data_IF_625608588620
#
_entry.id   IF_625608588620
#
_cell.length_a   1.000
_cell.length_b   1.000
_cell.length_c   1.000
_cell.angle_alpha   90.00
_cell.angle_beta   90.00
_cell.angle_gamma   90.00
#
_symmetry.space_group_name_H-M   'P 1'
#
loop_
_entity.id
_entity.type
_entity.pdbx_description
1 polymer ?
#
# COMPACT_ATOMS: atom_id res chain seq x y z
N UNK A 1 22.73 -1.30 4.77
CA UNK A 1 22.65 -2.67 5.21
C UNK A 1 20.99 -2.44 5.31
N UNK A 2 20.36 -3.29 5.01
CA UNK A 2 18.52 -3.23 4.98
C UNK A 2 18.00 -2.93 6.21
N UNK A 3 17.02 -2.00 6.08
CA UNK A 3 16.14 -1.76 7.15
C UNK A 3 14.79 -2.26 7.26
N UNK A 4 14.38 -2.99 8.39
CA UNK A 4 12.92 -3.39 8.61
C UNK A 4 12.57 -2.45 8.20
N UNK A 5 10.90 -2.88 7.08
CA UNK A 5 10.38 -1.81 6.67
C UNK A 5 9.21 -1.03 7.75
N UNK A 6 8.79 -1.86 8.83
CA UNK A 6 8.34 -0.54 9.77
C UNK A 6 9.35 0.72 10.16
N UNK A 7 10.49 0.10 10.30
CA UNK A 7 11.17 1.01 10.92
C UNK A 7 11.81 2.35 9.77
N UNK A 8 11.80 1.93 8.95
CA UNK A 8 12.28 2.56 7.53
C UNK A 8 10.77 3.86 7.58
N UNK A 9 9.55 3.50 7.62
CA UNK A 9 8.90 4.58 7.56
C UNK A 9 8.57 5.24 9.02
N UNK A 10 8.33 4.33 10.28
CA UNK A 10 8.44 5.28 11.15
C UNK A 10 9.61 6.50 11.60
N UNK A 11 10.96 5.89 11.13
CA UNK A 11 12.07 7.18 10.98
C UNK A 11 11.72 8.33 9.80
N UNK A 12 10.76 7.59 8.57
CA UNK A 12 11.20 9.13 8.01
C UNK A 12 9.52 9.91 8.15
N UNK A 13 8.74 9.54 8.91
CA UNK A 13 7.26 9.69 9.12
C UNK A 13 7.13 11.44 8.96
N UNK A 14 8.63 12.27 9.47
CA UNK A 14 8.41 13.52 9.17
C UNK A 14 9.02 13.90 8.51
N UNK A 15 8.27 14.71 7.50
CA UNK A 15 8.32 15.00 6.21
C UNK A 15 7.89 14.07 5.53
N UNK A 16 7.65 13.06 5.83
CA UNK A 16 7.11 12.07 4.42
C UNK A 16 6.40 12.71 3.50
N UNK A 17 4.84 13.56 3.56
CA UNK A 17 4.07 13.50 2.81
C UNK A 17 4.58 14.82 1.81
N UNK A 18 5.86 15.53 2.41
CA UNK A 18 6.43 16.48 0.97
C UNK A 18 6.91 15.92 0.51
N UNK A 19 7.72 14.83 0.71
CA UNK A 19 9.12 13.82 0.07
C UNK A 19 7.99 13.27 -0.82
N UNK A 20 7.05 12.47 -0.59
CA UNK A 20 6.39 11.74 -1.48
C UNK A 20 5.65 12.84 -2.96
N UNK A 21 5.07 13.78 -2.34
CA UNK A 21 4.68 14.63 -3.39
C UNK A 21 6.04 15.66 -4.07
N UNK A 22 6.94 15.85 -3.57
CA UNK A 22 7.55 16.14 -4.75
C UNK A 22 9.15 15.73 -5.19
N UNK A 23 9.37 14.68 -4.58
CA UNK A 23 10.51 13.72 -4.90
C UNK A 23 10.11 12.60 -5.92
N UNK A 24 8.96 12.29 -5.49
CA UNK A 24 8.18 10.91 -6.69
C UNK A 24 7.72 11.58 -7.55
N UNK A 25 8.23 10.94 -9.06
CA UNK A 25 8.21 11.33 -10.44
C UNK A 25 6.70 11.14 -10.54
N UNK A 26 6.36 12.08 -10.91
CA UNK A 26 4.37 12.11 -11.66
C UNK A 26 3.35 11.98 -10.12
N UNK A 27 3.98 11.99 -8.97
CA UNK A 27 3.34 12.22 -7.23
C UNK A 27 1.65 12.93 -7.70
N UNK A 28 1.75 14.44 -7.98
CA UNK A 28 0.88 15.03 -8.51
C UNK A 28 -0.17 14.69 -9.44
N UNK A 29 0.42 13.65 -10.35
CA UNK A 29 -0.84 12.99 -11.80
C UNK A 29 -0.75 11.56 -10.75
N UNK A 30 -0.16 10.86 -10.21
CA UNK A 30 -0.96 9.48 -9.98
C UNK A 30 -1.76 9.47 -8.83
N UNK A 31 -1.70 10.08 -7.65
CA UNK A 31 -2.42 10.03 -6.47
C UNK A 31 -3.76 10.66 -6.61
N UNK A 32 -4.00 11.63 -7.89
CA UNK A 32 -5.36 11.59 -8.10
C UNK A 32 -5.71 10.94 -9.41
N UNK A 33 -5.41 10.22 -9.80
CA UNK A 33 -5.53 9.56 -10.84
C UNK A 33 -6.39 8.03 -10.17
N UNK A 34 -4.92 7.67 -9.44
CA UNK A 34 -5.66 6.43 -8.33
C UNK A 34 -7.24 6.58 -7.68
N UNK A 35 -7.40 7.40 -7.17
CA UNK A 35 -8.35 8.45 -6.32
C UNK A 35 -9.94 8.37 -7.39
N UNK A 36 -9.65 8.87 -8.44
CA UNK A 36 -10.18 8.60 -10.12
C UNK A 36 -10.77 7.47 -10.58
N UNK A 37 -10.06 6.23 -10.02
CA UNK A 37 -10.59 4.87 -10.41
C UNK A 37 -11.53 4.18 -9.24
N UNK A 38 -11.53 4.61 -7.78
CA UNK A 38 -12.14 4.05 -6.93
C UNK A 38 -13.93 4.70 -7.02
N UNK A 39 -14.82 3.86 -6.52
CA UNK A 39 -15.98 3.93 -6.72
C UNK A 39 -16.39 5.41 -6.22
N UNK A 40 -17.25 6.31 -6.32
CA UNK A 40 -17.57 7.57 -6.53
C UNK A 40 -19.02 7.02 -6.66
N UNK A 41 -19.59 6.40 -5.13
CA UNK A 41 -20.59 6.50 -4.58
C UNK A 41 -20.93 6.48 -3.30
N UNK A 42 -22.02 6.94 -2.84
CA UNK A 42 -22.15 7.39 -1.29
C UNK A 42 -22.04 5.98 -0.55
N UNK A 43 -21.16 6.29 0.52
CA UNK A 43 -20.67 5.03 1.71
C UNK A 43 -19.96 4.13 0.96
N UNK A 44 -19.77 4.37 -0.20
CA UNK A 44 -18.28 3.35 -0.97
C UNK A 44 -17.18 3.29 0.39
N UNK A 45 -17.49 1.11 0.16
CA UNK A 45 -16.74 0.96 1.37
C UNK A 45 -15.14 0.28 0.14
N UNK A 46 -14.13 1.08 0.94
CA UNK A 46 -12.57 1.02 0.56
C UNK A 46 -12.04 0.15 1.40
N UNK A 47 -10.60 -0.73 0.41
CA UNK A 47 -9.76 -1.67 1.52
C UNK A 47 -8.18 -0.78 1.18
N UNK A 48 -7.97 -0.41 2.05
CA UNK A 48 -6.49 0.32 1.66
C UNK A 48 -5.17 -0.46 2.17
N UNK A 49 -4.61 -1.11 1.47
CA UNK A 49 -2.98 -1.91 1.48
C UNK A 49 -2.10 -0.69 1.72
N UNK A 50 -1.38 -0.99 2.84
CA UNK A 50 -0.11 -0.26 3.07
C UNK A 50 -0.46 1.55 2.92
N UNK A 51 -2.05 1.93 3.30
CA UNK A 51 -2.38 3.15 3.58
C UNK A 51 -1.53 4.40 3.75
N UNK A 52 -0.44 4.42 4.54
CA UNK A 52 0.83 5.20 4.97
C UNK A 52 -0.08 6.29 5.55
N UNK A 53 0.01 7.90 5.47
CA UNK A 53 -0.32 8.72 5.78
C UNK A 53 -1.62 9.07 5.07
N UNK A 54 -2.25 8.81 4.04
CA UNK A 54 -3.54 8.23 3.14
C UNK A 54 -3.25 9.81 2.30
N UNK A 55 -2.52 9.58 1.28
CA UNK A 55 -1.97 10.82 0.09
C UNK A 55 -3.12 10.00 -0.77
N UNK A 56 -3.59 9.44 -1.22
CA UNK A 56 -4.34 8.85 -1.93
C UNK A 56 -5.54 9.30 -1.54
N UNK A 57 -5.56 8.55 -0.52
CA UNK A 57 -7.05 8.82 0.15
C UNK A 57 -7.73 10.50 0.53
N UNK A 58 -6.68 11.60 0.40
CA UNK A 58 -6.98 12.48 0.79
C UNK A 58 -7.80 13.16 -0.95
N UNK A 59 -7.00 12.53 -1.68
CA UNK A 59 -7.69 13.02 -3.34
C UNK A 59 -9.02 12.67 -3.21
N UNK A 60 -9.24 11.16 -2.86
CA UNK A 60 -10.30 9.97 -3.14
C UNK A 60 -11.21 10.55 -1.91
N UNK A 61 -11.02 11.45 -0.83
CA UNK A 61 -12.11 12.00 -0.05
C UNK A 61 -12.63 13.47 -0.59
N UNK A 62 -12.22 14.17 -1.60
CA UNK A 62 -12.57 14.97 -2.41
C UNK A 62 -14.02 14.43 -3.27
N UNK A 63 -13.41 13.45 -3.54
CA UNK A 63 -14.48 12.80 -4.38
C UNK A 63 -15.59 12.37 -4.11
N UNK A 64 -15.26 11.48 -3.20
CA UNK A 64 -16.20 10.84 -2.25
C UNK A 64 -15.93 11.04 -0.54
N UNK A 65 -16.50 11.98 -0.26
CA UNK A 65 -16.72 12.59 1.30
C UNK A 65 -17.06 11.74 2.29
N UNK A 66 -18.17 10.92 1.89
CA UNK A 66 -18.76 9.64 2.41
C UNK A 66 -18.57 8.08 2.04
N UNK A 67 -17.13 7.67 1.91
CA UNK A 67 -16.25 6.83 1.93
C UNK A 67 -16.22 6.04 3.24
N UNK A 68 -16.51 5.02 3.60
CA UNK A 68 -15.88 4.13 4.73
C UNK A 68 -14.74 3.65 4.15
N UNK A 69 -13.73 3.43 4.76
CA UNK A 69 -12.19 3.19 4.33
C UNK A 69 -11.69 2.67 5.78
N UNK A 70 -11.43 0.79 5.03
CA UNK A 70 -10.68 -0.14 5.92
C UNK A 70 -8.98 0.79 5.54
N UNK A 71 -8.31 1.04 6.11
CA UNK A 71 -6.76 1.20 5.95
C UNK A 71 -6.18 0.28 6.54
N UNK A 72 -4.74 -0.29 6.46
CA UNK A 72 -4.00 -1.08 6.85
C UNK A 72 -2.09 -1.17 6.52
N UNK A 73 -1.79 -0.88 7.94
CA UNK A 73 -0.40 -0.51 7.72
C UNK A 73 0.49 -0.80 8.42
N UNK A 74 1.93 -1.13 8.58
CA UNK A 74 2.92 -1.62 9.49
C UNK A 74 3.10 -0.39 10.45
N UNK A 75 3.09 0.80 10.26
CA UNK A 75 3.48 1.64 10.66
C UNK A 75 2.57 2.36 11.82
N UNK A 76 2.91 2.29 12.89
CA UNK A 76 1.83 2.63 13.87
C UNK A 76 1.92 4.32 13.93
N UNK A 77 3.05 4.67 13.40
CA UNK A 77 3.10 6.28 13.12
C UNK A 77 2.61 7.01 11.69
N UNK A 78 2.70 6.03 10.69
CA UNK A 78 1.53 6.74 9.58
C UNK A 78 0.41 6.94 9.92
N UNK A 79 0.06 5.59 10.18
CA UNK A 79 -1.39 5.47 10.75
C UNK A 79 -2.49 6.60 11.91
N UNK A 80 -1.14 6.98 12.47
CA UNK A 80 -1.30 7.96 13.62
C UNK A 80 -1.62 9.27 13.17
N UNK A 81 -0.54 9.70 12.23
CA UNK A 81 -0.88 10.93 11.14
C UNK A 81 -2.03 10.70 10.24
N UNK A 82 -2.51 9.47 9.37
CA UNK A 82 -4.03 9.59 9.10
C UNK A 82 -4.68 9.75 9.63
N UNK A 83 -4.74 9.29 11.18
CA UNK A 83 -5.91 9.80 11.72
C UNK A 83 -6.29 10.60 12.04
N UNK A 84 -5.12 11.72 12.60
CA UNK A 84 -5.18 13.32 12.64
C UNK A 84 -5.51 13.99 11.32
N UNK A 85 -4.83 13.29 10.03
CA UNK A 85 -5.97 14.34 8.88
C UNK A 85 -7.76 14.08 8.67
N UNK A 86 -7.74 12.80 9.22
CA UNK A 86 -9.70 12.18 8.43
C UNK A 86 -9.73 11.91 10.02
N UNK A 87 -9.86 12.99 11.29
CA UNK A 87 -10.72 13.30 12.35
C UNK A 87 -11.89 12.81 12.26
N UNK A 88 -12.60 13.47 11.30
CA UNK A 88 -14.19 13.15 11.36
C UNK A 88 -14.91 12.19 10.01
N UNK A 89 -14.28 11.19 9.91
CA UNK A 89 -14.59 10.26 8.89
C UNK A 89 -14.27 8.82 9.16
N UNK A 90 -15.69 8.31 8.32
CA UNK A 90 -15.81 7.21 8.85
C UNK A 90 -13.97 5.80 7.96
N UNK A 91 -13.29 5.91 9.80
CA UNK A 91 -12.12 5.11 8.61
C UNK A 91 -11.37 4.08 9.80
N UNK A 92 -11.60 2.82 9.34
CA UNK A 92 -11.00 1.91 10.45
C UNK A 92 -9.71 1.84 10.01
N UNK A 93 -8.73 2.04 10.98
CA UNK A 93 -6.89 1.83 10.64
C UNK A 93 -6.47 0.15 11.37
N UNK A 94 -6.00 -0.48 10.95
CA UNK A 94 -5.37 -1.67 11.32
C UNK A 94 -4.20 -1.75 10.88
N UNK A 95 -3.38 -2.01 12.16
CA UNK A 95 -1.79 -1.84 12.70
C UNK A 95 -1.33 -3.04 12.12
N UNK A 96 -0.67 -3.44 11.52
CA UNK A 96 -0.06 -5.00 10.85
C UNK A 96 0.19 -5.04 9.38
N UNK A 97 0.41 -6.60 9.07
CA UNK A 97 0.62 -6.88 8.15
C UNK A 97 -0.44 -6.87 7.39
N UNK A 98 -0.76 -6.65 5.93
CA UNK A 98 -2.23 -6.45 4.78
C UNK A 98 -1.85 -8.36 4.60
N UNK A 99 -0.81 -8.63 5.10
CA UNK A 99 -1.01 -10.60 4.38
C UNK A 99 -1.64 -11.52 5.44
N UNK A 100 -1.48 -10.65 7.18
CA UNK A 100 -1.73 -11.49 8.20
C UNK A 100 -3.59 -10.48 8.27
N UNK A 101 -3.83 -9.71 8.26
CA UNK A 101 -4.72 -8.76 8.89
C UNK A 101 -5.97 -9.46 8.14
N UNK A 102 -7.48 -9.36 8.72
CA UNK A 102 -8.09 -10.03 8.20
C UNK A 102 -9.62 -9.25 7.31
N UNK A 103 -9.41 -9.38 6.25
CA UNK A 103 -10.47 -8.29 5.01
C UNK A 103 -11.75 -8.70 5.55
N UNK A 104 -12.33 -10.18 5.84
CA UNK A 104 -13.88 -10.26 5.82
C UNK A 104 -13.85 -10.81 4.54
N UNK A 105 -15.59 -11.03 4.29
CA UNK A 105 -15.67 -11.63 2.84
C UNK A 105 -16.94 -10.60 2.26
N UNK A 106 -16.79 -10.53 1.00
CA UNK A 106 -17.80 -9.45 0.20
C UNK A 106 -18.03 -8.14 0.97
N UNK A 107 -17.15 -7.53 1.67
CA UNK A 107 -17.26 -6.50 2.19
C UNK A 107 -17.18 -4.79 1.42
N UNK A 108 -16.15 -4.91 0.45
CA UNK A 108 -15.71 -3.78 -0.13
C UNK A 108 -15.76 -3.92 -1.81
N UNK A 109 -16.43 -2.56 -2.39
CA UNK A 109 -16.72 -2.10 -3.24
C UNK A 109 -15.41 -2.04 -4.32
N UNK A 110 -14.36 -1.24 -3.46
CA UNK A 110 -13.02 -1.91 -4.23
C UNK A 110 -11.66 -1.80 -3.05
N UNK A 111 -10.37 -2.09 -3.45
CA UNK A 111 -9.38 -2.23 -3.03
C UNK A 111 -8.67 -1.58 -3.24
N UNK A 112 -7.26 -0.67 -2.95
CA UNK A 112 -6.41 0.21 -3.40
C UNK A 112 -5.05 -0.21 -2.53
N UNK A 113 -4.09 0.08 -3.48
CA UNK A 113 -2.67 -0.03 -3.44
C UNK A 113 -1.97 1.26 -3.98
N UNK A 114 -1.13 2.15 -2.97
CA UNK A 114 -0.12 3.09 -4.04
C UNK A 114 1.50 2.77 -3.40
N UNK A 115 1.84 2.41 -4.13
CA UNK A 115 3.46 2.08 -3.44
C UNK A 115 3.95 1.25 -2.73
N UNK A 116 3.12 0.30 -2.40
CA UNK A 116 3.30 -0.75 -1.62
C UNK A 116 3.72 -2.04 -1.64
N UNK A 117 3.35 -2.58 -3.02
CA UNK A 117 3.42 -3.99 -3.08
C UNK A 117 4.20 -4.71 -4.07
N UNK A 118 5.30 -3.37 -4.51
CA UNK A 118 6.82 -3.37 -5.59
C UNK A 118 7.65 -4.48 -4.10
N UNK A 119 7.64 -3.98 -3.08
CA UNK A 119 8.48 -4.73 -2.38
C UNK A 119 8.03 -6.32 -1.61
N UNK A 120 7.46 -6.92 -2.71
CA UNK A 120 6.89 -8.53 -2.75
C UNK A 120 6.96 -9.24 -3.98
N UNK A 121 7.82 -9.81 -3.60
CA UNK A 121 7.50 -11.64 -4.95
C UNK A 121 6.10 -11.87 -5.70
N UNK A 122 6.04 -12.27 -6.31
CA UNK A 122 4.89 -12.87 -7.29
C UNK A 122 4.39 -13.96 -6.28
N UNK A 123 5.07 -14.52 -6.27
CA UNK A 123 4.99 -15.98 -4.95
C UNK A 123 4.36 -14.91 -3.99
N UNK A 124 4.95 -14.12 -3.37
CA UNK A 124 4.18 -13.66 -1.93
C UNK A 124 2.69 -13.15 -2.75
N UNK A 125 2.59 -12.17 -3.30
CA UNK A 125 1.36 -11.33 -3.75
C UNK A 125 -0.05 -12.45 -4.55
N UNK A 126 0.29 -13.41 -4.70
CA UNK A 126 -0.78 -14.90 -4.92
C UNK A 126 -1.56 -14.94 -3.73
N UNK A 127 -1.28 -15.29 -2.49
CA UNK A 127 -2.54 -15.60 -1.50
C UNK A 127 -2.64 -13.83 -1.69
N UNK A 128 -2.50 -12.96 -1.27
CA UNK A 128 -2.43 -11.65 -1.35
C UNK A 128 -4.22 -11.23 -2.14
N UNK A 129 -3.63 -11.59 -3.51
CA UNK A 129 -4.80 -11.34 -4.53
C UNK A 129 -6.32 -12.46 -3.92
N UNK A 130 -5.69 -13.73 -3.91
CA UNK A 130 -6.90 -14.64 -3.33
C UNK A 130 -8.03 -14.05 -1.81
N UNK A 131 -7.03 -13.74 -1.52
CA UNK A 131 -7.76 -13.06 -0.22
C UNK A 131 -8.67 -11.44 -0.69
N UNK A 132 -8.25 -10.46 -1.48
CA UNK A 132 -8.57 -9.53 -1.73
C UNK A 132 -10.24 -9.71 -2.97
N UNK A 133 -9.83 -10.89 -3.87
CA UNK A 133 -10.88 -11.67 -3.95
C UNK A 133 -11.92 -11.88 -3.36
N UNK A 134 -11.90 -12.39 -2.20
CA UNK A 134 -12.76 -13.52 -1.37
C UNK A 134 -13.20 -11.78 -0.44
N UNK A 135 -12.51 -11.02 -0.91
CA UNK A 135 -12.89 -9.46 0.44
C UNK A 135 -13.67 -8.66 -0.63
N UNK A 136 -13.74 -8.91 -1.97
CA UNK A 136 -14.63 -7.90 -2.78
C UNK A 136 -15.45 -8.48 -2.84
N UNK A 137 -16.80 -7.25 -3.24
CA UNK A 137 -17.84 -7.30 -3.62
C UNK A 137 -18.21 -8.39 -4.60
N UNK A 138 -19.32 -8.61 -5.23
CA UNK A 138 -19.63 -9.68 -7.04
C UNK A 138 -18.81 -8.48 -7.69
N UNK A 139 -18.87 -6.99 -8.02
CA UNK A 139 -18.02 -6.52 -9.07
C UNK A 139 -17.50 -5.76 -8.38
N UNK A 140 -17.02 -5.79 -7.18
CA UNK A 140 -15.39 -5.15 -6.94
C UNK A 140 -14.26 -5.40 -7.40
N UNK A 141 -13.52 -4.85 -7.27
CA UNK A 141 -11.87 -4.58 -8.09
C UNK A 141 -11.45 -4.27 -7.07
N UNK A 142 -9.78 -4.69 -7.85
CA UNK A 142 -9.14 -4.11 -6.92
C UNK A 142 -7.89 -3.05 -8.18
N UNK A 143 -7.22 -1.83 -7.92
CA UNK A 143 -7.06 -0.77 -7.97
C UNK A 143 -5.02 -0.99 -7.48
N UNK A 144 -3.87 -0.74 -8.70
CA UNK A 144 -2.92 -1.54 -7.86
C UNK A 144 -2.29 0.46 -8.83
N UNK A 145 -1.79 1.02 -8.08
CA UNK A 145 -0.41 1.90 -8.50
C UNK A 145 0.98 1.80 -8.26
N UNK A 146 1.71 1.12 -8.62
CA UNK A 146 2.89 0.88 -7.80
C UNK A 146 4.08 1.10 -9.36
N UNK A 147 5.06 0.31 -8.37
CA UNK A 147 6.58 0.34 -9.61
C UNK A 147 6.34 -0.69 -10.28
N UNK A 148 6.64 -1.31 -12.03
CA UNK A 148 7.03 -1.88 -12.17
C UNK A 148 8.31 -1.72 -12.97
N UNK A 149 8.82 -3.13 -12.55
CA UNK A 149 10.07 -3.09 -14.16
C UNK A 149 10.02 -3.15 -15.47
N UNK A 150 10.65 -2.61 -15.83
CA UNK A 150 10.90 -2.01 -17.58
C UNK A 150 10.92 -3.64 -18.16
N UNK A 151 11.67 -4.51 -17.37
CA UNK A 151 11.74 -6.12 -18.39
C UNK A 151 12.12 -7.07 -17.23
N UNK A 152 12.30 -8.35 -17.87
CA UNK A 152 12.31 -9.20 -16.48
C UNK A 152 13.80 -9.58 -16.18
N UNK A 153 14.29 -8.87 -17.12
CA UNK A 153 16.16 -8.83 -16.92
C UNK A 153 16.28 -7.75 -15.43
N UNK A 154 15.46 -6.84 -15.26
CA UNK A 154 15.43 -5.57 -14.91
C UNK A 154 14.52 -6.00 -13.64
N UNK A 155 13.74 -7.20 -13.13
CA UNK A 155 13.15 -7.97 -12.27
C UNK A 155 14.05 -8.91 -11.43
N UNK A 156 14.90 -9.34 -12.25
CA UNK A 156 15.92 -10.76 -11.41
C UNK A 156 17.02 -9.96 -11.38
N UNK A 157 17.45 -8.64 -11.74
CA UNK A 157 18.56 -7.98 -10.77
C UNK A 157 17.72 -7.48 -10.02
N UNK A 158 16.83 -6.85 -9.53
CA UNK A 158 16.23 -6.42 -8.11
C UNK A 158 16.31 -7.53 -7.46
N UNK A 159 15.35 -9.17 -7.76
CA UNK A 159 15.57 -9.94 -7.00
C UNK A 159 17.06 -10.74 -6.50
N UNK A 160 18.29 -10.54 -7.15
CA UNK A 160 19.29 -11.50 -7.22
C UNK A 160 20.05 -10.47 -6.14
N UNK A 161 19.76 -9.17 -6.29
CA UNK A 161 20.91 -7.63 -5.29
C UNK A 161 19.61 -8.50 -4.13
N UNK A 162 18.92 -8.20 -3.65
CA UNK A 162 18.30 -8.03 -2.51
C UNK A 162 18.81 -9.59 -2.01
N UNK A 163 18.52 -11.07 -2.28
CA UNK A 163 19.34 -12.54 -2.27
C UNK A 163 20.60 -12.28 -1.67
N UNK A 164 21.49 -11.28 -2.30
CA UNK A 164 22.92 -10.72 -1.90
C UNK A 164 23.23 -10.12 -0.48
N UNK A 165 22.34 -9.22 -0.46
CA UNK A 165 21.88 -8.32 0.56
C UNK A 165 21.62 -9.25 2.22
N UNK A 166 20.28 -9.63 1.76
CA UNK A 166 19.95 -10.91 2.49
C UNK A 166 20.71 -11.79 3.11
N UNK A 167 21.88 -12.87 2.13
CA UNK A 167 22.85 -13.31 2.37
C UNK A 167 23.70 -12.72 3.19
N UNK A 168 24.50 -11.72 3.22
CA UNK A 168 25.41 -10.58 3.53
C UNK A 168 25.32 -10.34 5.07
N UNK A 169 23.70 -10.32 5.55
CA UNK A 169 23.16 -9.57 6.70
C UNK A 169 22.41 -11.15 7.45
N UNK A 170 22.21 -12.08 7.02
CA UNK A 170 22.17 -13.04 7.86
C UNK A 170 20.42 -12.85 8.12
N UNK A 171 19.96 -12.84 7.23
CA UNK A 171 18.24 -11.93 7.47
C UNK A 171 17.50 -13.29 7.30
N UNK A 172 16.52 -14.00 7.86
CA UNK A 172 15.65 -14.43 7.20
C UNK A 172 14.55 -14.42 6.40
N UNK A 173 14.31 -15.21 5.33
CA UNK A 173 13.23 -15.30 4.39
C UNK A 173 11.68 -14.48 4.97
N UNK A 174 11.56 -15.03 6.09
CA UNK A 174 9.82 -14.23 6.51
C UNK A 174 9.78 -12.58 7.54
N UNK A 175 10.78 -11.95 7.07
CA UNK A 175 10.64 -10.42 7.43
C UNK A 175 10.50 -10.02 6.54
N UNK A 176 10.35 -8.89 6.35
CA UNK A 176 9.82 -7.76 5.57
C UNK A 176 10.65 -6.44 5.66
N UNK A 177 11.69 -6.37 4.94
CA UNK A 177 12.75 -5.25 4.83
C UNK A 177 12.34 -4.19 3.86
N UNK A 178 12.24 -2.82 3.86
CA UNK A 178 12.30 -2.05 2.95
C UNK A 178 13.55 -2.31 1.55
N UNK A 179 13.45 -3.08 0.37
CA UNK A 179 13.66 -2.87 -0.64
C UNK A 179 12.88 -3.07 -2.16
N UNK A 180 12.84 -2.66 -2.96
CA UNK A 180 12.25 -2.52 -4.17
C UNK A 180 12.74 -3.82 -4.64
N UNK A 181 11.29 -4.86 -5.12
CA UNK A 181 11.42 -6.07 -5.86
C UNK A 181 10.04 -6.14 -7.16
N UNK A 182 10.31 -5.01 -8.12
CA UNK A 182 9.34 -4.52 -8.66
C UNK A 182 8.87 -5.18 -9.61
N UNK A 183 7.94 -6.01 -10.47
CA UNK A 183 7.32 -6.96 -11.40
C UNK A 183 7.50 -6.07 -12.75
N UNK A 184 7.72 -6.70 -13.67
CA UNK A 184 7.28 -6.61 -15.20
C UNK A 184 5.99 -6.87 -15.29
#
# INVERSE_FOLDING_TARGET
MLEKMSDFFENRLEGYDEHMRTNLIGAEEFYPFTAKQLPVVAGASILDLGCGTGLELEEYDRLCPSAKITGIDLSRGMLSALRKKFMNKDITLIVGSYFDAPFGERIYDAAVSVESLHHFTKEEKIPLYEKLHTALKKDGYFVLTDYFAASDEEEQMYRQNLNVLKAKQGIADHEFYHYDTPLT
#
